data_IF_595265503916
#
_entry.id   IF_595265503916
#
_cell.length_a   1.000
_cell.length_b   1.000
_cell.length_c   1.000
_cell.angle_alpha   90.00
_cell.angle_beta   90.00
_cell.angle_gamma   90.00
#
_symmetry.space_group_name_H-M   'P 1'
#
loop_
_entity.id
_entity.type
_entity.pdbx_description
1 polymer ?
#
# COMPACT_ATOMS: atom_id res chain seq x y z
N UNK A 1 -6.04 -1.46 -29.41
CA UNK A 1 -5.17 -2.52 -28.73
C UNK A 1 -4.51 -3.40 -29.54
N UNK A 2 -5.05 -4.02 -30.76
CA UNK A 2 -5.05 -4.72 -32.14
C UNK A 2 -3.57 -4.17 -32.55
N UNK A 3 -4.00 -3.00 -32.98
CA UNK A 3 -3.47 -2.16 -33.98
C UNK A 3 -1.52 -2.15 -33.23
N UNK A 4 -1.75 -2.02 -31.59
CA UNK A 4 -0.41 -1.29 -30.79
C UNK A 4 0.42 -2.91 -30.81
N UNK A 5 -0.52 -3.59 -30.45
CA UNK A 5 0.49 -5.24 -30.42
C UNK A 5 0.76 -5.68 -31.80
N UNK A 6 0.33 -5.67 -32.62
CA UNK A 6 0.57 -5.69 -34.33
C UNK A 6 1.73 -4.89 -34.90
N UNK A 7 1.73 -3.25 -34.01
CA UNK A 7 3.01 -2.59 -34.49
C UNK A 7 3.72 -2.74 -33.42
N UNK A 8 3.90 -2.95 -32.20
CA UNK A 8 4.92 -3.13 -31.38
C UNK A 8 5.22 -4.42 -30.91
N UNK A 9 4.90 -6.00 -31.70
CA UNK A 9 5.08 -6.78 -31.16
C UNK A 9 5.26 -6.96 -29.62
N UNK A 10 4.53 -6.48 -28.65
CA UNK A 10 4.33 -6.50 -27.13
C UNK A 10 2.87 -7.23 -27.05
N UNK A 11 2.85 -8.35 -26.10
CA UNK A 11 1.29 -9.13 -26.11
C UNK A 11 0.89 -7.65 -24.66
N UNK A 12 -0.27 -6.93 -24.96
CA UNK A 12 -1.07 -6.30 -24.92
C UNK A 12 -2.17 -6.88 -23.97
N UNK A 13 -2.77 -6.76 -22.76
CA UNK A 13 -3.71 -7.25 -21.88
C UNK A 13 -5.17 -6.21 -22.51
N UNK A 14 -6.00 -6.27 -22.17
CA UNK A 14 -7.06 -5.37 -22.29
C UNK A 14 -7.79 -4.91 -20.80
N UNK A 15 -7.76 -4.38 -19.95
CA UNK A 15 -8.74 -4.28 -18.96
C UNK A 15 -10.54 -3.70 -19.44
N UNK A 16 -11.15 -5.03 -19.29
CA UNK A 16 -12.42 -4.22 -19.75
C UNK A 16 -13.37 -4.24 -18.54
N UNK A 17 -13.81 -3.20 -18.48
CA UNK A 17 -14.83 -2.80 -17.51
C UNK A 17 -15.97 -2.45 -17.65
N UNK A 18 -17.07 -2.63 -16.69
CA UNK A 18 -18.39 -2.14 -16.95
C UNK A 18 -19.15 -2.02 -15.45
N UNK A 19 -19.82 -1.05 -15.34
CA UNK A 19 -20.76 -0.76 -14.58
C UNK A 19 -21.74 -1.63 -13.77
N UNK A 20 -21.90 -2.56 -13.08
CA UNK A 20 -22.90 -3.81 -12.92
C UNK A 20 -23.88 -3.25 -11.45
N UNK A 21 -23.56 -2.27 -10.60
CA UNK A 21 -24.58 -2.09 -9.47
C UNK A 21 -25.56 -1.32 -10.20
N UNK A 22 -26.74 -1.84 -9.37
CA UNK A 22 -28.45 -1.25 -9.45
C UNK A 22 -28.24 0.29 -9.01
N UNK A 23 -28.00 0.92 -8.74
CA UNK A 23 -27.40 2.66 -8.58
C UNK A 23 -26.82 2.74 -10.09
N UNK A 24 -26.13 2.20 -10.28
CA UNK A 24 -25.00 2.75 -11.39
C UNK A 24 -26.23 2.25 -13.20
N UNK A 25 -26.68 1.35 -12.78
CA UNK A 25 -28.05 0.71 -13.87
C UNK A 25 -28.66 1.60 -13.79
N UNK A 26 -29.42 2.37 -13.20
CA UNK A 26 -30.64 2.86 -12.60
C UNK A 26 -30.37 4.58 -13.03
N UNK A 27 -28.60 4.63 -12.92
CA UNK A 27 -28.60 6.36 -13.00
C UNK A 27 -28.36 6.34 -14.99
N UNK A 28 -27.72 5.29 -15.49
CA UNK A 28 -27.48 5.12 -17.21
C UNK A 28 -28.78 4.41 -17.64
N UNK A 29 -30.01 4.40 -17.06
CA UNK A 29 -30.89 3.27 -17.62
C UNK A 29 -30.54 2.32 -18.11
N UNK A 30 -29.53 1.51 -17.77
CA UNK A 30 -29.37 0.06 -18.65
C UNK A 30 -30.16 -1.28 -17.85
N UNK A 31 -30.23 -2.22 -19.01
CA UNK A 31 -30.92 -3.19 -18.32
C UNK A 31 -30.18 -4.57 -18.38
N UNK A 32 -30.15 -5.46 -17.77
CA UNK A 32 -29.14 -6.51 -17.99
C UNK A 32 -28.35 -7.21 -18.91
N UNK A 33 -29.70 -6.62 -20.13
CA UNK A 33 -29.44 -7.32 -21.55
C UNK A 33 -28.79 -6.42 -22.30
N UNK A 34 -28.56 -4.86 -21.95
CA UNK A 34 -27.90 -4.02 -22.48
C UNK A 34 -26.13 -4.35 -21.87
N UNK A 35 -26.33 -4.51 -20.63
CA UNK A 35 -24.68 -5.31 -19.92
C UNK A 35 -24.31 -6.27 -20.67
N UNK A 36 -25.09 -7.23 -20.84
CA UNK A 36 -24.92 -8.65 -21.56
C UNK A 36 -24.37 -8.47 -22.75
N UNK A 37 -24.92 -7.71 -23.76
CA UNK A 37 -24.54 -7.11 -25.17
C UNK A 37 -23.71 -6.38 -25.25
N UNK A 38 -23.33 -5.62 -24.20
CA UNK A 38 -21.95 -4.87 -24.70
C UNK A 38 -20.90 -5.36 -24.25
N UNK A 39 -20.89 -5.93 -22.81
CA UNK A 39 -19.50 -6.85 -22.86
C UNK A 39 -19.58 -8.01 -23.69
N UNK A 40 -20.53 -8.93 -24.00
CA UNK A 40 -20.11 -9.86 -25.10
C UNK A 40 -19.45 -8.99 -26.37
N UNK A 41 -19.74 -7.86 -26.88
CA UNK A 41 -19.40 -7.66 -27.71
C UNK A 41 -17.53 -7.01 -27.87
N UNK A 42 -17.54 -6.31 -26.54
CA UNK A 42 -16.15 -5.53 -26.24
C UNK A 42 -15.25 -7.14 -26.03
N UNK A 43 -15.69 -8.21 -25.23
CA UNK A 43 -14.79 -9.39 -24.71
C UNK A 43 -14.43 -10.05 -26.11
N UNK A 44 -15.70 -10.50 -26.77
CA UNK A 44 -15.58 -11.49 -28.26
C UNK A 44 -14.65 -10.58 -28.96
N UNK A 45 -14.71 -9.70 -29.00
CA UNK A 45 -13.45 -9.04 -30.12
C UNK A 45 -12.39 -8.80 -29.91
N UNK A 46 -11.83 -8.60 -28.03
CA UNK A 46 -10.63 -8.68 -28.06
C UNK A 46 -10.09 -10.33 -28.04
N UNK A 47 -11.00 -11.18 -27.58
CA UNK A 47 -10.66 -13.10 -27.76
C UNK A 47 -10.63 -13.06 -29.34
N UNK A 48 -11.37 -12.52 -29.84
CA UNK A 48 -10.99 -13.22 -31.80
C UNK A 48 -9.53 -12.86 -32.40
N UNK A 49 -9.16 -11.59 -31.21
CA UNK A 49 -7.84 -10.88 -31.88
C UNK A 49 -7.06 -11.00 -31.14
N UNK A 50 -6.85 -12.60 -30.30
CA UNK A 50 -5.38 -12.79 -29.23
C UNK A 50 -5.33 -11.75 -28.65
N UNK A 51 -6.15 -10.65 -27.85
CA UNK A 51 -6.34 -9.76 -27.04
C UNK A 51 -6.52 -10.63 -25.40
N UNK A 52 -5.93 -10.78 -24.49
CA UNK A 52 -5.87 -11.59 -23.18
C UNK A 52 -6.99 -10.23 -22.55
N UNK A 53 -7.98 -10.89 -22.24
CA UNK A 53 -8.90 -9.86 -21.38
C UNK A 53 -9.09 -10.43 -19.61
N UNK A 54 -8.70 -9.22 -18.92
CA UNK A 54 -9.56 -9.16 -17.45
C UNK A 54 -10.40 -8.60 -17.88
N UNK A 55 -11.68 -9.26 -17.03
CA UNK A 55 -12.87 -8.72 -16.95
C UNK A 55 -13.52 -7.71 -16.02
N UNK A 56 -13.27 -6.61 -15.58
CA UNK A 56 -13.93 -6.15 -14.28
C UNK A 56 -15.24 -5.62 -14.28
N UNK A 57 -15.92 -6.19 -12.89
CA UNK A 57 -17.24 -5.68 -12.98
C UNK A 57 -17.10 -3.97 -11.88
N UNK A 58 -17.24 -3.04 -12.25
CA UNK A 58 -17.00 -1.57 -11.68
C UNK A 58 -18.05 -1.70 -10.49
N UNK A 59 -17.97 -0.97 -9.54
CA UNK A 59 -19.23 -1.48 -8.03
C UNK A 59 -19.31 -2.68 -7.92
N UNK A 60 -18.73 -3.58 -8.13
CA UNK A 60 -18.73 -4.60 -7.54
C UNK A 60 -19.45 -5.34 -6.01
N UNK A 61 -18.62 -4.28 -4.83
CA UNK A 61 -19.07 -4.29 -3.71
C UNK A 61 -20.71 -3.87 -3.25
N UNK A 62 -21.66 -3.08 -4.53
CA UNK A 62 -23.39 -3.24 -4.36
C UNK A 62 -23.58 -3.30 -5.36
N UNK A 63 -23.21 -4.85 -5.84
CA UNK A 63 -23.90 -5.10 -7.18
C UNK A 63 -24.95 -6.34 -6.32
N UNK A 64 -25.91 -6.51 -7.23
CA UNK A 64 -27.00 -7.72 -7.08
C UNK A 64 -25.92 -9.24 -7.43
N UNK A 65 -25.75 -9.89 -6.44
CA UNK A 65 -25.04 -10.75 -6.34
C UNK A 65 -25.60 -11.71 -7.94
N UNK A 66 -26.57 -12.05 -8.00
CA UNK A 66 -27.17 -12.70 -9.42
C UNK A 66 -26.59 -12.10 -10.36
N UNK A 67 -26.88 -10.82 -10.67
CA UNK A 67 -26.12 -9.80 -11.68
C UNK A 67 -24.41 -10.44 -12.37
N UNK A 68 -24.09 -10.11 -11.24
CA UNK A 68 -22.55 -9.98 -11.02
C UNK A 68 -22.36 -11.76 -11.13
N UNK A 69 -22.63 -13.02 -10.98
CA UNK A 69 -22.54 -14.26 -11.36
C UNK A 69 -22.69 -14.51 -12.86
N UNK A 70 -23.98 -14.19 -13.23
CA UNK A 70 -24.39 -14.01 -14.69
C UNK A 70 -23.07 -13.12 -15.90
N UNK A 71 -22.63 -12.41 -15.48
CA UNK A 71 -21.83 -11.68 -16.31
C UNK A 71 -20.14 -12.12 -16.18
N UNK A 72 -19.60 -12.53 -15.25
CA UNK A 72 -18.49 -13.40 -14.79
C UNK A 72 -18.56 -14.41 -15.45
N UNK A 73 -19.51 -15.26 -15.43
CA UNK A 73 -19.96 -16.82 -16.40
C UNK A 73 -19.98 -16.68 -17.49
N UNK A 74 -20.72 -15.50 -18.14
CA UNK A 74 -20.75 -15.01 -19.45
C UNK A 74 -19.08 -14.94 -19.78
N UNK A 75 -18.48 -13.79 -19.40
CA UNK A 75 -17.59 -13.40 -19.60
C UNK A 75 -16.35 -14.68 -19.88
N UNK A 76 -16.56 -15.52 -18.45
CA UNK A 76 -15.52 -16.82 -19.19
C UNK A 76 -16.33 -17.69 -19.78
N UNK A 77 -17.49 -17.71 -20.64
CA UNK A 77 -17.88 -18.85 -21.71
C UNK A 77 -17.20 -18.05 -22.78
N UNK A 78 -17.20 -16.78 -22.83
CA UNK A 78 -16.15 -16.28 -24.11
C UNK A 78 -14.82 -16.46 -23.98
N UNK A 79 -14.09 -16.87 -23.05
CA UNK A 79 -12.75 -17.22 -23.17
C UNK A 79 -12.20 -16.17 -22.05
N UNK A 80 -12.27 -15.27 -20.93
CA UNK A 80 -11.77 -14.47 -19.66
C UNK A 80 -11.34 -15.72 -19.14
N UNK A 81 -10.17 -15.37 -18.86
CA UNK A 81 -9.50 -16.36 -17.60
C UNK A 81 -9.14 -15.79 -16.33
N UNK A 82 -9.25 -13.84 -16.13
CA UNK A 82 -9.15 -13.41 -15.34
C UNK A 82 -10.14 -12.23 -15.12
N UNK A 83 -10.17 -12.15 -13.74
CA UNK A 83 -11.71 -11.31 -13.34
C UNK A 83 -10.99 -10.17 -12.09
N UNK A 84 -11.58 -9.19 -12.58
CA UNK A 84 -11.21 -8.18 -11.62
C UNK A 84 -12.99 -7.50 -10.51
N UNK A 85 -12.52 -7.60 -9.41
CA UNK A 85 -13.59 -7.20 -8.30
C UNK A 85 -13.41 -5.85 -7.88
N UNK A 86 -14.20 -5.49 -7.84
CA UNK A 86 -13.81 -3.72 -7.07
C UNK A 86 -14.92 -3.50 -5.99
N UNK A 87 -14.26 -2.72 -5.33
CA UNK A 87 -14.39 -1.58 -4.25
C UNK A 87 -14.62 -0.42 -4.48
N UNK A 88 -15.19 0.17 -5.81
CA UNK A 88 -15.16 1.28 -6.63
C UNK A 88 -14.99 2.51 -5.57
N UNK A 89 -16.46 2.49 -4.05
CA UNK A 89 -16.47 3.67 -3.30
C UNK A 89 -16.03 3.30 -2.30
N UNK A 90 -14.48 2.21 -2.13
CA UNK A 90 -14.21 2.13 -0.75
C UNK A 90 -14.82 2.12 0.45
N UNK A 91 -16.25 1.41 0.40
CA UNK A 91 -16.76 1.26 1.55
C UNK A 91 -16.82 -0.08 2.01
N UNK A 92 -16.10 -0.97 1.48
CA UNK A 92 -16.38 -2.46 1.86
C UNK A 92 -15.31 -2.76 3.06
N UNK A 93 -15.81 -3.92 4.34
CA UNK A 93 -15.09 -4.00 5.27
C UNK A 93 -14.13 -5.32 4.74
N UNK A 94 -13.22 -5.75 5.83
CA UNK A 94 -12.34 -6.75 5.78
C UNK A 94 -13.17 -8.01 5.31
N UNK A 95 -14.10 -8.37 6.56
CA UNK A 95 -14.91 -9.09 6.42
C UNK A 95 -15.90 -9.40 5.18
N UNK A 96 -16.53 -7.83 4.64
CA UNK A 96 -17.11 -8.39 3.12
C UNK A 96 -15.95 -8.65 2.00
N UNK A 97 -15.00 -8.11 2.06
CA UNK A 97 -14.23 -9.22 1.28
C UNK A 97 -13.97 -10.15 1.05
N UNK A 98 -13.91 -10.77 2.26
CA UNK A 98 -13.90 -12.08 2.56
C UNK A 98 -15.40 -12.88 1.90
N UNK A 99 -15.98 -12.28 2.22
CA UNK A 99 -17.20 -13.00 1.53
C UNK A 99 -17.75 -12.81 0.60
N UNK A 100 -17.08 -11.92 -0.41
CA UNK A 100 -17.17 -11.57 -1.89
C UNK A 100 -16.13 -12.33 -2.54
N UNK A 101 -15.09 -12.64 -1.97
CA UNK A 101 -14.38 -13.38 -2.97
C UNK A 101 -15.02 -15.22 -2.94
N UNK A 102 -15.25 -14.97 -1.71
CA UNK A 102 -15.86 -16.59 -1.25
C UNK A 102 -16.74 -16.77 -2.06
N UNK A 103 -17.62 -15.90 -2.37
CA UNK A 103 -19.08 -16.35 -3.29
C UNK A 103 -18.38 -16.00 -5.14
N UNK A 104 -17.31 -15.23 -5.13
CA UNK A 104 -17.06 -15.31 -6.71
C UNK A 104 -16.27 -17.02 -6.72
N UNK A 105 -15.26 -17.39 -5.62
CA UNK A 105 -14.68 -19.08 -6.13
C UNK A 105 -16.26 -20.12 -5.94
N UNK A 106 -16.84 -20.07 -5.25
CA UNK A 106 -17.90 -21.00 -4.20
C UNK A 106 -18.59 -20.77 -5.86
N UNK A 107 -19.47 -19.75 -5.80
CA UNK A 107 -20.74 -19.87 -6.50
C UNK A 107 -21.12 -19.07 -8.04
N UNK A 108 -19.26 -18.37 -8.05
CA UNK A 108 -19.03 -18.01 -9.76
C UNK A 108 -18.42 -18.81 -10.62
N UNK A 109 -17.31 -19.14 -9.66
CA UNK A 109 -16.38 -20.07 -10.85
C UNK A 109 -16.25 -21.23 -10.87
N UNK A 110 -16.57 -22.49 -9.79
CA UNK A 110 -17.42 -23.36 -9.38
C UNK A 110 -18.57 -23.88 -9.88
N UNK A 111 -19.50 -23.29 -9.95
CA UNK A 111 -20.68 -23.44 -10.57
C UNK A 111 -20.87 -23.37 -12.04
N UNK A 112 -19.12 -22.84 -12.60
CA UNK A 112 -19.54 -22.37 -14.52
C UNK A 112 -18.88 -23.81 -14.70
N UNK A 113 -17.98 -24.46 -13.74
CA UNK A 113 -17.36 -25.94 -14.02
C UNK A 113 -16.12 -25.41 -14.71
N UNK A 114 -15.70 -24.22 -14.23
CA UNK A 114 -14.01 -24.08 -13.97
C UNK A 114 -13.17 -24.71 -12.40
N UNK A 115 -12.28 -24.89 -13.04
CA UNK A 115 -11.08 -25.05 -11.30
C UNK A 115 -10.67 -23.61 -11.31
N UNK A 116 -10.89 -22.98 -9.75
CA UNK A 116 -10.19 -22.32 -9.44
C UNK A 116 -8.67 -21.60 -9.92
N UNK A 117 -8.39 -22.79 -10.19
CA UNK A 117 -6.35 -22.26 -10.87
C UNK A 117 -6.49 -21.97 -11.62
N UNK A 118 -7.69 -22.22 -12.80
CA UNK A 118 -7.45 -21.63 -14.09
C UNK A 118 -8.43 -20.26 -14.29
N UNK A 119 -8.76 -19.53 -13.86
CA UNK A 119 -9.13 -18.36 -13.20
C UNK A 119 -8.61 -17.63 -12.60
N UNK A 120 -7.57 -16.20 -12.82
CA UNK A 120 -6.76 -15.32 -12.08
C UNK A 120 -7.89 -14.49 -11.77
N UNK A 121 -7.84 -14.11 -10.14
CA UNK A 121 -9.13 -13.54 -9.38
C UNK A 121 -8.36 -12.18 -9.09
N UNK A 122 -8.45 -11.01 -9.45
CA UNK A 122 -7.81 -9.53 -9.11
C UNK A 122 -8.96 -8.70 -8.10
N UNK A 123 -8.28 -7.90 -7.27
CA UNK A 123 -9.09 -7.36 -6.00
C UNK A 123 -8.14 -5.89 -6.43
N UNK A 124 -9.52 -4.86 -6.53
CA UNK A 124 -9.31 -3.54 -6.18
C UNK A 124 -10.05 -3.14 -5.71
N UNK A 125 -9.32 -2.06 -4.26
CA UNK A 125 -10.12 -1.37 -3.58
C UNK A 125 -9.61 0.04 -3.20
N UNK A 126 -10.73 0.67 -3.60
CA UNK A 126 -10.67 1.93 -2.79
C UNK A 126 -10.63 2.25 -1.47
N UNK A 127 -9.77 3.19 -0.97
CA UNK A 127 -9.25 4.37 0.43
C UNK A 127 -10.74 4.67 1.27
N UNK A 128 -11.53 5.26 0.69
CA UNK A 128 -12.39 6.20 1.35
C UNK A 128 -12.85 5.98 2.55
N UNK A 129 -13.24 5.07 3.19
CA UNK A 129 -12.76 4.25 4.70
C UNK A 129 -12.01 4.60 5.03
N UNK A 130 -10.73 4.62 4.68
CA UNK A 130 -9.44 3.71 5.13
C UNK A 130 -9.45 2.54 5.41
N UNK A 131 -9.93 1.73 4.93
CA UNK A 131 -9.69 0.45 4.70
C UNK A 131 -9.10 -0.74 4.09
N UNK A 132 -8.63 0.37 2.84
CA UNK A 132 -7.74 0.05 1.71
C UNK A 132 -6.94 -1.44 1.86
N UNK A 133 -5.55 -0.68 2.78
CA UNK A 133 -4.55 -1.71 3.17
C UNK A 133 -5.44 -2.93 3.86
N UNK A 134 -6.10 -3.25 4.75
CA UNK A 134 -6.86 -4.10 5.29
C UNK A 134 -7.69 -5.00 4.62
N UNK A 135 -8.43 -4.33 3.66
CA UNK A 135 -9.04 -5.04 2.41
C UNK A 135 -8.16 -5.42 1.46
N UNK A 136 -6.98 -5.30 0.97
CA UNK A 136 -5.88 -5.46 0.19
C UNK A 136 -5.41 -7.32 1.04
N UNK A 137 -4.86 -6.84 2.22
CA UNK A 137 -4.92 -7.88 3.20
C UNK A 137 -5.82 -9.17 3.53
N UNK A 138 -7.00 -8.62 3.28
CA UNK A 138 -8.20 -9.62 3.66
C UNK A 138 -8.77 -10.51 2.15
N UNK A 139 -8.02 -9.93 1.07
CA UNK A 139 -8.26 -10.20 -0.29
C UNK A 139 -7.43 -11.24 -0.55
N UNK A 140 -6.50 -11.28 -0.06
CA UNK A 140 -5.01 -12.19 0.01
C UNK A 140 -5.30 -13.17 0.67
N UNK A 141 -5.99 -13.07 2.00
CA UNK A 141 -6.59 -13.91 2.86
C UNK A 141 -7.80 -14.88 2.46
N UNK A 142 -8.32 -14.24 1.42
CA UNK A 142 -9.57 -14.97 0.95
C UNK A 142 -8.92 -15.54 -0.20
N UNK A 143 -7.72 -15.74 -1.04
CA UNK A 143 -7.22 -15.99 -2.14
C UNK A 143 -7.42 -15.01 -3.34
N UNK A 144 -7.38 -14.28 -3.37
CA UNK A 144 -7.25 -13.33 -4.27
C UNK A 144 -5.59 -13.53 -5.28
N UNK A 145 -5.61 -13.76 -6.44
CA UNK A 145 -4.04 -13.39 -7.08
C UNK A 145 -3.70 -12.70 -7.10
N UNK A 146 -4.25 -11.47 -7.35
CA UNK A 146 -3.72 -10.35 -7.66
C UNK A 146 -4.57 -8.67 -6.68
N UNK A 147 -3.80 -8.40 -5.93
CA UNK A 147 -4.38 -7.19 -5.18
C UNK A 147 -3.85 -5.68 -6.05
N UNK A 148 -4.62 -4.79 -6.50
CA UNK A 148 -4.08 -3.52 -7.23
C UNK A 148 -4.44 -2.44 -6.11
N UNK A 149 -3.34 -1.72 -6.34
CA UNK A 149 -2.71 -0.39 -5.49
C UNK A 149 -1.97 0.14 -6.30
N UNK A 150 -2.01 1.70 -5.40
CA UNK A 150 -1.15 2.84 -5.80
C UNK A 150 -0.05 3.30 -4.96
N UNK A 151 1.35 4.17 -5.59
CA UNK A 151 1.57 4.76 -4.69
C UNK A 151 0.96 5.82 -3.72
N UNK A 152 1.05 5.60 -2.42
CA UNK A 152 0.71 6.59 -1.54
C UNK A 152 -0.80 6.34 -1.94
N UNK A 153 -1.37 5.29 -2.06
CA UNK A 153 -2.85 5.79 -2.61
C UNK A 153 -3.47 6.48 -3.57
N UNK A 154 -2.51 6.93 -4.36
CA UNK A 154 -2.84 7.80 -5.83
C UNK A 154 -3.81 7.63 -6.43
N UNK A 155 -4.93 8.23 -6.79
CA UNK A 155 -6.18 7.94 -7.33
C UNK A 155 -7.50 8.22 -7.33
N UNK A 156 -8.65 7.82 -7.72
CA UNK A 156 -10.05 9.04 -7.49
C UNK A 156 -10.13 9.25 -5.95
N UNK A 157 -10.77 10.34 -5.11
CA UNK A 157 -11.37 11.24 -4.17
C UNK A 157 -10.13 10.89 -2.93
N UNK A 158 -10.63 10.00 -2.21
CA UNK A 158 -9.44 9.29 -1.39
C UNK A 158 -8.89 8.57 -1.62
N UNK A 159 -8.51 7.86 -2.60
CA UNK A 159 -7.88 6.94 -3.71
C UNK A 159 -8.18 6.05 -3.83
N UNK A 160 -7.05 4.94 -4.31
CA UNK A 160 -6.78 3.45 -4.36
C UNK A 160 -6.35 3.17 -2.87
N UNK A 161 -6.10 1.94 -2.51
CA UNK A 161 -5.28 1.17 -1.61
C UNK A 161 -3.82 1.36 -1.80
N UNK A 162 -3.12 1.74 -0.82
CA UNK A 162 -1.83 2.27 -0.75
C UNK A 162 -0.78 1.13 -1.38
N UNK A 163 -0.22 0.81 -2.12
CA UNK A 163 0.52 -0.34 -2.67
C UNK A 163 1.85 -0.51 -1.60
N UNK A 164 2.39 0.71 -1.54
CA UNK A 164 3.55 0.60 -0.55
C UNK A 164 3.44 0.15 0.58
N UNK A 165 2.38 0.23 1.75
CA UNK A 165 2.02 -0.06 2.70
C UNK A 165 1.38 -1.70 2.34
N UNK A 166 1.03 -1.83 1.74
CA UNK A 166 0.27 -3.11 1.02
C UNK A 166 1.63 -4.40 0.76
N UNK A 167 2.45 -3.45 0.41
CA UNK A 167 3.69 -4.42 -0.21
C UNK A 167 4.61 -4.84 1.51
N UNK A 168 4.32 -3.71 2.19
CA UNK A 168 4.99 -4.17 3.68
C UNK A 168 4.59 -4.84 4.52
N UNK A 169 3.26 -5.06 4.99
CA UNK A 169 2.35 -5.48 4.95
C UNK A 169 2.65 -7.55 4.95
N UNK A 170 1.65 -7.75 3.47
CA UNK A 170 2.52 -8.67 2.55
C UNK A 170 4.08 -9.16 3.16
N UNK A 171 5.03 -8.94 3.10
CA UNK A 171 6.27 -9.28 3.10
C UNK A 171 6.75 -9.26 4.63
N UNK A 172 5.51 -9.04 5.86
CA UNK A 172 6.17 -8.91 6.89
C UNK A 172 4.26 -10.62 7.47
N UNK A 173 3.52 -10.57 6.78
CA UNK A 173 2.75 -12.07 6.60
C UNK A 173 3.57 -12.92 5.81
N UNK A 174 4.75 -12.75 5.46
CA UNK A 174 5.79 -13.88 4.72
C UNK A 174 4.75 -14.39 3.35
N UNK A 175 3.61 -13.57 2.91
CA UNK A 175 2.85 -13.81 1.74
C UNK A 175 4.04 -13.69 0.26
N UNK A 176 4.47 -13.03 0.64
CA UNK A 176 5.40 -12.55 -0.57
C UNK A 176 7.36 -12.48 0.03
N UNK A 177 7.93 -12.82 -0.79
CA UNK A 177 9.46 -12.98 -0.15
C UNK A 177 10.30 -11.81 -1.25
N UNK A 178 9.89 -10.81 -2.23
CA UNK A 178 10.32 -9.98 -2.72
C UNK A 178 11.62 -9.26 -2.08
N UNK A 179 12.26 -8.12 -2.47
CA UNK A 179 13.38 -7.35 -1.92
C UNK A 179 12.96 -6.23 -1.87
N UNK A 180 12.43 -5.75 -0.89
CA UNK A 180 11.54 -4.30 -0.70
C UNK A 180 11.99 -3.28 -0.13
N UNK A 181 13.90 -3.52 -0.42
CA UNK A 181 15.19 -2.68 0.57
C UNK A 181 14.91 -0.86 -0.91
N UNK A 182 14.43 -1.43 -2.23
CA UNK A 182 13.84 -0.09 -2.83
C UNK A 182 12.91 0.71 -2.50
N UNK A 183 12.00 0.43 -1.53
CA UNK A 183 10.69 0.94 -1.72
C UNK A 183 10.83 1.91 -0.76
N UNK A 184 11.56 2.69 0.23
CA UNK A 184 11.67 3.83 0.31
C UNK A 184 12.29 5.10 -0.49
N UNK A 185 13.23 4.26 -1.02
CA UNK A 185 13.59 5.47 -2.54
C UNK A 185 12.23 5.79 -3.85
N UNK A 186 12.07 4.69 -4.08
CA UNK A 186 10.50 4.63 -5.03
C UNK A 186 9.39 5.43 -4.11
N UNK A 187 9.44 5.70 -2.99
CA UNK A 187 8.15 6.21 -2.31
C UNK A 187 8.82 7.39 -2.43
N UNK A 188 9.67 8.06 -2.20
CA UNK A 188 10.60 9.52 -2.78
C UNK A 188 10.44 9.75 -3.88
N UNK A 189 10.73 9.10 -5.08
CA UNK A 189 10.19 9.20 -6.33
C UNK A 189 8.93 9.78 -6.74
N UNK A 190 7.83 8.21 -6.41
CA UNK A 190 6.52 8.60 -6.49
C UNK A 190 5.95 9.66 -5.83
N UNK A 191 6.30 10.42 -4.30
CA UNK A 191 5.69 11.22 -4.12
C UNK A 191 6.44 12.46 -4.86
N UNK A 192 7.43 12.96 -5.19
CA UNK A 192 8.24 13.85 -5.89
C UNK A 192 7.41 14.01 -7.63
N UNK A 193 7.32 13.23 -8.29
CA UNK A 193 6.68 13.31 -9.49
C UNK A 193 5.06 13.04 -9.41
N UNK A 194 4.22 13.05 -8.74
CA UNK A 194 2.98 12.86 -8.53
C UNK A 194 2.73 14.57 -7.90
N UNK A 195 3.40 15.39 -7.29
CA UNK A 195 3.17 16.21 -6.45
C UNK A 195 2.42 15.87 -5.16
N UNK A 196 2.28 15.18 -4.90
CA UNK A 196 1.12 14.56 -3.48
C UNK A 196 2.46 14.76 -2.52
N UNK A 197 2.11 15.13 -1.48
CA UNK A 197 2.60 15.80 -0.21
C UNK A 197 2.94 14.15 0.22
N UNK A 198 4.02 13.59 0.81
CA UNK A 198 4.13 12.58 1.74
C UNK A 198 4.41 13.08 3.39
N UNK A 199 2.98 13.02 4.25
CA UNK A 199 3.20 13.20 5.71
C UNK A 199 4.76 12.61 6.38
N UNK A 200 4.69 13.62 7.30
CA UNK A 200 5.95 12.93 8.34
C UNK A 200 5.68 11.69 9.05
N UNK A 201 4.67 11.32 9.18
CA UNK A 201 3.72 10.60 9.76
C UNK A 201 3.05 9.59 9.18
N UNK A 202 3.54 9.04 7.87
CA UNK A 202 2.27 8.66 6.96
C UNK A 202 3.66 7.06 7.30
N UNK A 203 2.76 5.84 7.40
CA UNK A 203 3.12 4.49 7.74
C UNK A 203 4.60 4.38 6.76
N UNK A 204 5.14 4.21 8.00
CA UNK A 204 6.67 3.00 7.36
C UNK A 204 7.45 4.28 6.51
N UNK A 205 6.68 5.02 5.14
CA UNK A 205 8.00 5.73 4.28
C UNK A 205 7.71 7.33 5.12
N UNK A 206 6.82 7.64 6.24
CA UNK A 206 7.13 9.28 6.61
C UNK A 206 8.60 9.01 7.48
N UNK A 207 8.87 10.60 7.11
CA UNK A 207 9.85 10.76 8.46
C UNK A 207 10.45 10.64 9.77
N UNK A 208 8.90 10.32 10.20
CA UNK A 208 8.77 10.39 11.47
C UNK A 208 8.46 8.89 12.09
N UNK A 209 8.67 8.15 11.21
CA UNK A 209 7.63 6.34 11.16
C UNK A 209 9.20 5.47 12.19
N UNK A 210 10.33 5.96 11.61
CA UNK A 210 11.40 5.75 12.16
C UNK A 210 12.07 6.12 13.77
N UNK A 211 11.77 7.64 13.54
CA UNK A 211 12.01 8.46 14.61
C UNK A 211 12.12 8.23 15.89
N UNK A 212 12.82 8.17 16.78
CA UNK A 212 12.26 8.25 18.14
C UNK A 212 13.62 9.42 18.84
N UNK A 213 12.63 9.43 19.84
CA UNK A 213 12.84 11.18 20.46
C UNK A 213 12.65 10.74 21.87
N UNK A 214 12.49 10.06 22.11
CA UNK A 214 11.66 9.43 23.87
C UNK A 214 12.90 8.62 24.24
N UNK A 215 13.20 9.56 25.45
CA UNK A 215 14.62 8.60 26.42
C UNK A 215 14.25 7.34 26.50
N UNK A 216 13.49 7.04 26.85
CA UNK A 216 13.28 5.31 27.15
C UNK A 216 13.44 4.20 26.24
N UNK A 217 12.51 5.01 25.06
CA UNK A 217 12.87 4.26 23.55
C UNK A 217 13.83 4.18 23.09
N UNK A 218 14.73 5.28 23.20
CA UNK A 218 16.21 5.69 22.50
C UNK A 218 16.83 4.44 23.16
N UNK A 219 17.09 4.74 24.85
CA UNK A 219 17.77 3.75 25.17
C UNK A 219 17.84 2.48 25.15
N UNK A 220 16.73 1.66 24.74
CA UNK A 220 17.11 0.43 24.33
C UNK A 220 17.35 -0.04 22.83
N UNK A 221 17.07 1.46 22.14
CA UNK A 221 17.80 1.17 20.86
C UNK A 221 19.11 1.06 20.40
N UNK A 222 19.70 2.01 21.44
CA UNK A 222 21.31 2.39 21.24
C UNK A 222 21.77 1.20 22.31
N UNK A 223 21.12 0.64 22.82
CA UNK A 223 22.26 -1.03 23.89
C UNK A 223 22.05 -2.13 22.87
N UNK A 224 20.79 -2.16 22.19
CA UNK A 224 21.13 -2.86 20.93
C UNK A 224 22.03 -2.71 19.60
N UNK A 225 22.27 -1.74 19.51
CA UNK A 225 23.39 -1.18 18.01
C UNK A 225 24.28 -1.09 19.25
N UNK A 226 24.59 -0.84 20.23
CA UNK A 226 25.93 -1.16 21.06
C UNK A 226 26.48 -2.24 21.10
N UNK A 227 25.76 -3.12 21.22
CA UNK A 227 26.18 -4.89 21.37
C UNK A 227 25.88 -5.36 19.79
N UNK A 228 26.06 -4.21 18.55
CA UNK A 228 26.51 -4.85 17.42
C UNK A 228 25.04 -6.25 16.74
N UNK A 229 23.79 -5.92 17.71
CA UNK A 229 22.67 -6.71 16.78
C UNK A 229 21.69 -5.64 16.47
N UNK A 230 21.85 -5.46 15.29
CA UNK A 230 21.54 -4.70 14.22
C UNK A 230 20.05 -5.52 13.70
N UNK A 231 20.01 -6.65 13.43
CA UNK A 231 18.34 -7.29 14.11
C UNK A 231 17.45 -7.21 15.13
N UNK A 232 18.02 -7.00 16.56
CA UNK A 232 17.57 -6.72 17.37
C UNK A 232 17.50 -4.54 17.56
N UNK A 233 18.20 -3.87 17.22
CA UNK A 233 18.12 -3.29 17.65
C UNK A 233 17.32 -2.15 16.20
N UNK A 234 16.83 -2.81 15.50
CA UNK A 234 15.36 -2.90 14.00
C UNK A 234 14.30 -3.27 14.81
N UNK A 235 14.26 -3.77 15.84
CA UNK A 235 12.88 -4.34 16.29
C UNK A 235 12.13 -4.38 17.81
N UNK A 236 13.22 -3.36 18.46
CA UNK A 236 13.47 -3.71 19.91
C UNK A 236 12.19 -2.97 20.79
N UNK A 237 11.69 -1.76 19.59
CA UNK A 237 10.92 -0.57 19.37
C UNK A 237 10.11 -0.62 18.40
N UNK A 238 10.26 -1.29 17.16
CA UNK A 238 9.39 -0.75 15.48
C UNK A 238 8.53 -2.89 15.59
N UNK A 239 7.22 -2.56 15.43
CA UNK A 239 7.31 -3.78 14.91
C UNK A 239 7.21 -3.53 13.27
N UNK A 240 7.99 -2.58 12.72
CA UNK A 240 8.03 -3.06 11.15
C UNK A 240 10.18 -2.67 11.17
N UNK A 241 10.23 -3.90 10.74
CA UNK A 241 12.00 -3.69 10.81
C UNK A 241 12.82 -2.27 9.47
N UNK A 242 12.98 -1.70 9.92
CA UNK A 242 12.84 -0.36 9.01
C UNK A 242 14.16 -0.73 7.83
N UNK A 243 15.17 -1.68 8.17
CA UNK A 243 16.38 -2.00 7.45
C UNK A 243 15.57 -2.98 6.28
N UNK A 244 14.49 -3.69 6.62
CA UNK A 244 13.97 -4.67 5.20
C UNK A 244 13.19 -3.89 4.53
N UNK A 245 12.90 -2.22 4.67
CA UNK A 245 12.06 -1.38 3.78
C UNK A 245 13.39 -0.08 3.09
N UNK A 246 14.40 0.08 3.20
CA UNK A 246 15.73 0.59 2.64
C UNK A 246 15.49 2.00 3.91
N UNK A 247 15.22 1.68 4.93
CA UNK A 247 15.29 2.47 5.94
C UNK A 247 16.15 2.64 7.35
N UNK A 248 16.29 3.21 8.01
CA UNK A 248 17.02 3.07 9.39
C UNK A 248 16.05 3.97 10.84
N UNK A 249 16.47 3.26 11.79
CA UNK A 249 15.99 3.34 13.22
C UNK A 249 16.79 4.70 13.35
N UNK A 250 15.97 5.82 13.51
CA UNK A 250 17.13 7.15 13.79
C UNK A 250 16.34 7.56 15.22
N UNK A 251 17.62 7.92 15.99
CA UNK A 251 17.05 8.63 17.24
C UNK A 251 17.90 10.57 17.14
N UNK A 252 16.42 10.77 17.41
CA UNK A 252 16.37 12.45 17.47
C UNK A 252 16.57 12.90 19.13
N UNK A 253 16.85 14.05 18.98
CA UNK A 253 16.22 15.51 20.26
C UNK A 253 15.07 16.09 20.11
N UNK A 254 14.96 16.22 21.19
CA UNK A 254 13.48 16.94 21.35
C UNK A 254 12.78 17.07 22.97
N UNK A 255 11.45 17.30 22.92
CA UNK A 255 11.26 17.74 24.07
C UNK A 255 11.30 16.71 25.26
N UNK A 256 11.49 15.16 24.86
CA UNK A 256 11.39 13.78 25.38
C UNK A 256 12.54 13.38 25.32
N UNK A 257 13.75 14.10 25.18
CA UNK A 257 14.83 13.47 24.80
C UNK A 257 15.50 12.97 26.41
N UNK A 258 16.16 12.09 26.42
CA UNK A 258 16.99 11.97 27.56
C UNK A 258 18.17 12.34 27.16
N UNK A 259 20.06 12.10 28.31
CA UNK A 259 20.75 12.92 27.50
C UNK A 259 21.41 11.91 26.94
N UNK A 260 21.08 10.30 26.99
CA UNK A 260 21.35 9.40 26.08
C UNK A 260 21.48 9.36 25.01
N UNK A 261 20.09 10.22 24.31
CA UNK A 261 19.84 10.62 22.61
C UNK A 261 20.77 11.34 22.49
N UNK A 262 21.29 12.70 23.15
CA UNK A 262 21.91 13.53 22.78
C UNK A 262 23.14 13.02 22.41
N UNK A 263 23.80 12.40 23.48
CA UNK A 263 25.27 11.79 23.39
C UNK A 263 25.39 10.94 22.24
N UNK A 264 24.27 9.96 21.85
CA UNK A 264 24.25 9.43 20.40
C UNK A 264 24.36 10.19 19.35
N UNK A 265 23.47 11.01 19.32
CA UNK A 265 23.46 12.15 18.03
C UNK A 265 24.74 12.65 17.76
N UNK A 266 25.55 13.23 19.27
CA UNK A 266 26.54 13.87 18.71
C UNK A 266 27.63 13.17 18.91
N UNK A 267 27.68 11.86 18.99
CA UNK A 267 28.38 10.63 18.88
C UNK A 267 28.66 9.86 17.55
N UNK A 268 27.50 10.15 16.44
CA UNK A 268 26.63 9.83 15.19
C UNK A 268 27.62 10.62 14.48
N UNK A 269 27.74 11.94 14.95
CA UNK A 269 28.07 13.10 13.83
C UNK A 269 29.41 13.62 14.03
N UNK A 270 30.58 13.09 14.98
CA UNK A 270 31.72 12.70 15.37
C UNK A 270 31.72 14.29 15.87
N UNK A 271 30.77 14.88 16.76
CA UNK A 271 31.03 16.07 17.44
C UNK A 271 31.62 15.36 18.41
N UNK A 272 32.65 16.48 19.67
CA UNK A 272 32.87 16.11 20.40
C UNK A 272 31.88 16.17 21.93
N UNK A 273 31.81 15.21 23.04
CA UNK A 273 30.93 15.17 24.02
C UNK A 273 31.25 15.41 25.31
N UNK A 274 31.03 16.81 25.91
CA UNK A 274 31.38 17.61 27.15
C UNK A 274 30.12 17.64 28.07
N UNK A 275 30.00 17.10 29.36
CA UNK A 275 29.07 17.64 30.01
C UNK A 275 28.11 18.85 29.83
N UNK A 276 29.15 19.63 29.33
CA UNK A 276 28.11 21.26 29.24
C UNK A 276 27.53 21.62 27.90
N UNK A 277 28.19 20.86 27.23
CA UNK A 277 27.14 20.83 26.26
C UNK A 277 26.01 20.08 25.71
N UNK A 278 26.31 18.89 26.31
CA UNK A 278 25.18 18.10 26.86
C UNK A 278 23.75 18.94 27.86
N UNK A 279 24.42 19.42 28.89
CA UNK A 279 23.49 19.54 29.36
C UNK A 279 22.84 21.11 28.88
N UNK A 280 23.36 22.00 28.08
CA UNK A 280 23.09 22.86 27.22
C UNK A 280 22.09 22.78 26.24
N UNK A 281 22.58 21.91 25.54
CA UNK A 281 21.68 20.63 24.79
C UNK A 281 19.99 20.27 25.12
N UNK A 282 20.28 19.56 26.15
CA UNK A 282 19.28 19.21 27.04
C UNK A 282 18.48 19.89 27.36
N UNK A 283 18.71 21.48 27.83
CA UNK A 283 17.77 22.68 28.17
C UNK A 283 16.81 23.16 26.70
N UNK A 284 18.03 23.28 25.52
CA UNK A 284 17.35 23.72 24.52
C UNK A 284 16.06 22.70 23.94
N UNK A 285 16.64 21.47 24.11
CA UNK A 285 15.66 20.54 23.70
C UNK A 285 14.33 20.36 24.52
N UNK A 286 13.86 20.41 26.09
CA UNK A 286 13.37 20.60 26.95
C UNK A 286 12.14 21.71 26.57
N UNK A 287 12.95 23.18 26.20
CA UNK A 287 12.25 24.20 25.49
C UNK A 287 11.44 23.89 24.24
N UNK A 288 12.32 22.82 23.36
CA UNK A 288 11.30 22.53 21.90
C UNK A 288 9.54 22.01 22.74
N UNK A 289 9.11 22.27 21.31
CA UNK A 289 7.58 21.64 21.48
C UNK A 289 7.68 20.19 20.50
N UNK A 290 8.54 19.66 20.04
CA UNK A 290 8.64 18.63 19.02
C UNK A 290 9.76 18.12 18.90
N UNK A 291 10.07 16.83 17.85
CA UNK A 291 11.49 16.37 17.67
C UNK A 291 12.59 18.17 16.63
N UNK A 292 13.70 18.33 16.97
CA UNK A 292 14.25 19.01 16.43
C UNK A 292 14.89 18.18 15.04
N UNK A 293 14.93 19.22 14.11
CA UNK A 293 15.68 18.84 12.80
C UNK A 293 17.19 18.82 13.11
N UNK A 294 18.13 18.32 12.47
CA UNK A 294 19.34 18.72 12.37
C UNK A 294 19.86 19.26 12.20
N UNK A 295 19.60 20.60 11.75
CA UNK A 295 20.03 21.76 11.24
C UNK A 295 19.84 22.59 12.32
N UNK A 296 18.54 22.31 13.49
CA UNK A 296 18.38 23.27 14.87
C UNK A 296 19.20 22.81 15.81
N UNK A 297 19.52 21.47 15.70
CA UNK A 297 20.66 20.71 16.36
C UNK A 297 21.69 21.48 16.38
N UNK A 298 22.41 21.53 14.70
CA UNK A 298 23.76 22.24 14.46
C UNK A 298 23.87 23.74 14.96
N UNK A 299 22.51 24.43 14.33
CA UNK A 299 22.27 25.34 15.39
C UNK A 299 22.49 25.82 16.72
N UNK A 300 22.05 25.22 17.41
CA UNK A 300 22.21 25.25 19.34
C UNK A 300 23.19 24.72 19.57
N UNK A 301 24.28 23.68 18.93
CA UNK A 301 25.79 24.19 19.24
C UNK A 301 26.34 25.07 18.64
N UNK A 302 26.45 25.30 17.91
CA UNK A 302 26.88 27.01 17.26
C UNK A 302 26.94 28.10 18.22
N UNK A 303 25.51 27.74 18.84
CA UNK A 303 25.67 29.06 19.87
C UNK A 303 25.67 29.33 21.30
N UNK A 304 26.63 27.36 21.14
CA UNK A 304 26.80 27.65 22.46
C UNK A 304 28.26 27.63 22.79
N UNK A 305 29.28 27.55 21.01
CA UNK A 305 30.73 27.83 20.85
C UNK A 305 31.20 28.97 20.83
N UNK A 306 29.98 30.08 20.82
CA UNK A 306 30.30 31.33 20.60
C UNK A 306 29.54 32.30 21.82
#
# INVERSE_FOLDING_TARGET
LVELQEKHGIPIQASAFLGTSPIRQYAEGWTMEKLLSTMETAVSFAVENDVPVMFVTEDTTRSNPEDIKKIYQRAMELGVRRICVCDTCGHVTPNGVKKLLNFIDEEVIKDSGYDRRDIEVNWHGHQDRGLGVANNIAAVEAGADVVHGTALGLGERAGNAPLDQTLVNLKLMGAIDNDLTVLGEYMQKAHEFTEVPLPRNYPVFGQDAFETGTGVHASAVIKAMKKGDHWLADRVYSGVPAGEFGLEQVIRIGHMAGRSNIIWWLQQRNYEVTDELVAHLFDVAKSQRRLMDDSEVVAAIEAFNN
#
